data_IF_656868806917
#
_entry.id   IF_656868806917
#
_cell.length_a   1.000
_cell.length_b   1.000
_cell.length_c   1.000
_cell.angle_alpha   90.00
_cell.angle_beta   90.00
_cell.angle_gamma   90.00
#
_symmetry.space_group_name_H-M   'P 1'
#
loop_
_entity.id
_entity.type
_entity.pdbx_description
1 polymer ?
#
# COMPACT_ATOMS: atom_id res chain seq x y z
N UNK A 1 -6.21 7.44 2.63
CA UNK A 1 -7.17 6.58 3.05
C UNK A 1 -8.38 6.96 2.56
N UNK A 2 -9.26 7.04 1.75
CA UNK A 2 -10.50 7.25 1.00
C UNK A 2 -11.55 7.28 1.91
N UNK A 3 -11.98 6.20 2.68
CA UNK A 3 -12.93 5.78 3.47
C UNK A 3 -11.94 5.53 4.89
N UNK A 4 -12.74 5.25 5.92
CA UNK A 4 -12.57 4.43 7.71
C UNK A 4 -11.52 5.20 8.05
N UNK A 5 -11.39 6.90 7.99
CA UNK A 5 -9.95 7.99 8.24
C UNK A 5 -9.70 7.62 9.68
N UNK A 6 -10.84 7.76 10.48
CA UNK A 6 -10.86 7.45 12.22
C UNK A 6 -10.41 6.63 12.48
N UNK A 7 -11.07 5.55 11.97
CA UNK A 7 -10.66 3.86 12.12
C UNK A 7 -9.02 3.83 12.08
N UNK A 8 -8.41 4.39 10.84
CA UNK A 8 -7.45 4.35 10.47
C UNK A 8 -6.56 5.00 11.06
N UNK A 9 -6.69 6.38 11.90
CA UNK A 9 -6.15 7.45 12.68
C UNK A 9 -5.88 6.42 14.09
N UNK A 10 -7.29 5.71 14.86
CA UNK A 10 -6.90 4.96 15.75
C UNK A 10 -5.92 3.96 15.88
N UNK A 11 -5.50 3.37 14.64
CA UNK A 11 -4.85 2.43 14.37
C UNK A 11 -2.91 2.52 13.99
N UNK A 12 -3.28 4.27 13.71
CA UNK A 12 -1.90 4.64 13.74
C UNK A 12 -1.50 6.04 14.57
N UNK A 13 -1.48 6.03 15.86
CA UNK A 13 -1.90 7.20 16.26
C UNK A 13 -0.19 7.76 16.28
N UNK A 14 0.77 7.07 15.86
CA UNK A 14 1.68 8.39 15.47
C UNK A 14 1.84 8.70 13.99
N UNK A 15 0.91 8.70 13.26
CA UNK A 15 0.89 9.31 12.11
C UNK A 15 0.32 10.87 12.05
N UNK A 16 0.83 11.81 11.93
CA UNK A 16 0.81 13.38 12.14
C UNK A 16 -0.17 13.95 10.82
N UNK A 17 -0.36 13.60 10.04
CA UNK A 17 -1.31 13.62 8.80
C UNK A 17 -2.00 12.31 8.17
N UNK A 18 -3.04 12.84 7.65
CA UNK A 18 -3.63 11.71 6.85
C UNK A 18 -2.93 11.09 5.63
N UNK A 19 -2.08 11.80 4.92
CA UNK A 19 -1.05 11.20 3.93
C UNK A 19 -0.05 10.43 4.21
N UNK A 20 -0.12 10.35 5.78
CA UNK A 20 0.99 9.05 6.26
C UNK A 20 0.32 7.76 7.03
N UNK A 21 -1.10 7.61 6.85
CA UNK A 21 -1.88 6.82 7.44
C UNK A 21 -1.56 5.60 6.38
N UNK A 22 -1.34 5.34 5.51
CA UNK A 22 -0.64 4.49 4.94
C UNK A 22 0.08 4.17 3.94
N UNK A 23 1.20 5.42 4.52
CA UNK A 23 2.30 5.62 3.49
C UNK A 23 3.56 4.53 3.55
N UNK A 24 3.57 3.92 2.80
CA UNK A 24 4.27 2.53 2.93
C UNK A 24 3.47 1.16 3.40
N UNK A 25 4.33 0.14 2.99
CA UNK A 25 3.51 -1.45 2.63
C UNK A 25 3.52 -1.38 4.55
N UNK A 26 3.96 -1.36 5.50
CA UNK A 26 3.82 -1.89 6.89
C UNK A 26 2.73 -0.82 7.12
N UNK A 27 2.39 0.56 6.58
CA UNK A 27 1.81 1.59 7.16
C UNK A 27 0.25 1.07 7.04
N UNK A 28 0.52 0.53 5.37
CA UNK A 28 -0.79 0.17 4.73
C UNK A 28 -1.54 -1.07 5.49
N UNK A 29 -0.48 -1.85 5.93
CA UNK A 29 -1.61 -3.28 6.54
C UNK A 29 -2.17 -2.74 8.25
N UNK A 30 -1.35 -1.64 8.63
CA UNK A 30 -1.61 -1.33 10.05
C UNK A 30 -3.35 -0.22 9.83
N UNK A 31 -3.40 0.37 9.03
CA UNK A 31 -4.31 1.09 8.45
C UNK A 31 -5.54 0.61 8.11
N UNK A 32 -5.51 -0.61 7.23
CA UNK A 32 -6.75 -1.54 7.15
C UNK A 32 -6.95 -2.43 8.28
N UNK A 33 -5.71 -2.80 9.05
CA UNK A 33 -6.14 -3.45 10.36
C UNK A 33 -5.82 -5.05 9.41
N UNK A 34 -5.14 -5.27 8.96
CA UNK A 34 -4.64 -6.68 8.41
C UNK A 34 -3.66 -7.09 9.31
N UNK A 35 -3.95 -8.45 9.64
CA UNK A 35 -2.85 -9.42 10.64
C UNK A 35 -2.01 -10.20 10.21
N UNK A 36 -1.45 -10.72 10.49
CA UNK A 36 -0.70 -12.54 10.04
C UNK A 36 -1.59 -13.41 9.70
N UNK A 37 -2.38 -13.44 10.55
CA UNK A 37 -3.82 -14.39 10.21
C UNK A 37 -4.30 -14.17 8.94
N UNK A 38 -4.37 -13.31 8.60
CA UNK A 38 -4.56 -13.09 6.99
C UNK A 38 -3.84 -13.67 5.62
N UNK A 39 -2.76 -14.33 6.12
CA UNK A 39 -2.29 -14.85 5.46
C UNK A 39 -3.13 -15.72 4.50
N UNK A 40 -2.75 -15.50 3.15
CA UNK A 40 -3.41 -16.90 2.25
C UNK A 40 -5.21 -16.48 2.33
N UNK A 41 -5.40 -15.61 2.44
CA UNK A 41 -6.97 -14.99 2.51
C UNK A 41 -7.12 -14.33 0.98
N UNK A 42 -8.33 -14.92 0.25
CA UNK A 42 -8.83 -14.36 -1.11
C UNK A 42 -8.94 -12.76 -1.10
N UNK A 43 -8.78 -12.39 -1.87
CA UNK A 43 -8.98 -10.70 -2.61
C UNK A 43 -9.99 -10.41 -3.23
N UNK A 44 -11.00 -11.41 -3.38
CA UNK A 44 -11.91 -11.27 -4.25
C UNK A 44 -13.41 -11.92 -3.18
N UNK A 45 -13.16 -11.59 -2.18
CA UNK A 45 -14.21 -12.52 -1.16
C UNK A 45 -13.55 -11.65 0.47
N UNK A 46 -14.84 -11.90 1.10
CA UNK A 46 -14.21 -11.31 2.54
C UNK A 46 -13.00 -12.28 3.56
N UNK A 47 -12.67 -11.14 4.26
CA UNK A 47 -12.55 -9.69 4.76
C UNK A 47 -12.10 -8.80 3.56
N UNK A 48 -11.55 -9.30 2.50
CA UNK A 48 -11.06 -8.12 1.46
C UNK A 48 -12.09 -8.09 -0.03
N UNK A 49 -11.93 -6.74 -0.41
CA UNK A 49 -11.91 -7.00 -1.42
C UNK A 49 -11.25 -6.13 -2.16
N UNK A 50 -10.72 -5.99 -4.02
CA UNK A 50 -9.89 -5.73 -4.87
C UNK A 50 -11.25 -5.13 -6.04
N UNK A 51 -11.29 -3.68 -6.12
CA UNK A 51 -12.27 -3.05 -6.79
C UNK A 51 -11.29 -2.40 -8.12
N UNK A 52 -11.01 -2.58 -9.73
CA UNK A 52 -10.49 -1.21 -10.23
C UNK A 52 -10.99 0.12 -10.37
N UNK A 53 -10.06 0.75 -10.22
CA UNK A 53 -9.59 1.94 -10.56
C UNK A 53 -11.17 2.56 -11.45
N UNK A 54 -12.13 3.65 -11.01
CA UNK A 54 -13.04 4.10 -12.38
C UNK A 54 -12.00 4.54 -13.40
N UNK A 55 -10.96 5.17 -13.47
CA UNK A 55 -9.84 6.22 -13.95
C UNK A 55 -8.52 5.62 -13.72
N UNK A 56 -7.72 4.49 -14.31
CA UNK A 56 -6.71 4.22 -14.31
C UNK A 56 -5.38 5.32 -14.45
N UNK A 57 -4.13 5.69 -13.63
CA UNK A 57 -3.54 6.55 -14.26
C UNK A 57 -2.12 5.95 -14.67
N UNK A 58 -1.60 7.05 -15.75
CA UNK A 58 -0.35 6.00 -16.67
C UNK A 58 1.04 6.32 -14.62
N UNK A 59 0.90 5.19 -14.65
CA UNK A 59 1.94 4.47 -13.69
C UNK A 59 3.33 5.02 -13.92
N UNK A 60 4.15 6.01 -13.06
CA UNK A 60 5.61 6.08 -13.18
C UNK A 60 6.02 4.83 -12.78
N UNK A 61 7.62 4.34 -12.88
CA UNK A 61 8.36 3.14 -12.68
C UNK A 61 9.47 3.26 -12.35
N UNK A 62 10.36 2.24 -11.64
CA UNK A 62 12.06 2.41 -11.69
C UNK A 62 12.20 1.83 -10.23
N UNK A 63 13.28 1.22 -9.57
CA UNK A 63 13.82 0.83 -8.56
C UNK A 63 13.18 0.31 -7.65
N UNK A 64 13.63 -0.66 -7.02
CA UNK A 64 12.18 -1.29 -5.76
C UNK A 64 13.12 -0.63 -4.52
N UNK A 65 12.42 -0.61 -3.44
CA UNK A 65 12.71 0.10 -2.04
C UNK A 65 13.10 -1.34 -1.27
N UNK A 66 14.04 -0.85 -0.74
CA UNK A 66 14.49 -2.19 0.49
C UNK A 66 15.41 -3.30 -0.33
N UNK A 67 15.17 -3.53 -1.93
CA UNK A 67 15.88 -4.29 -2.24
C UNK A 67 17.71 -4.20 -2.79
N UNK A 68 18.27 -4.99 -2.01
CA UNK A 68 19.70 -4.54 -2.53
C UNK A 68 20.55 -5.60 -3.47
N UNK A 69 21.98 -4.93 -4.17
CA UNK A 69 22.47 -6.03 -5.27
C UNK A 69 21.83 -5.48 -7.06
N UNK A 70 22.27 -6.08 -7.97
CA UNK A 70 21.84 -5.77 -8.97
C UNK A 70 20.05 -5.88 -9.34
N UNK A 71 19.38 -6.22 -8.88
CA UNK A 71 17.95 -6.98 -8.30
C UNK A 71 17.61 -5.24 -7.88
N UNK A 72 18.30 -4.36 -7.04
CA UNK A 72 17.73 -2.98 -6.27
C UNK A 72 18.26 -2.03 -7.65
N UNK A 73 18.70 -2.43 -8.36
CA UNK A 73 18.78 -1.08 -9.54
C UNK A 73 17.68 -0.99 -10.64
N UNK A 74 18.09 -0.07 -11.30
CA UNK A 74 17.07 0.50 -12.97
C UNK A 74 17.17 -0.62 -13.78
N UNK A 75 18.20 -1.52 -13.62
CA UNK A 75 17.87 -3.18 -14.30
C UNK A 75 16.95 -3.99 -14.25
N UNK A 76 16.02 -3.33 -12.96
CA UNK A 76 15.02 -3.80 -12.88
C UNK A 76 13.75 -3.10 -12.09
N UNK A 77 13.09 -2.45 -13.08
CA UNK A 77 11.89 -1.41 -12.63
C UNK A 77 10.83 -2.04 -12.61
N UNK A 78 11.11 -2.46 -11.55
CA UNK A 78 9.86 -3.33 -10.96
C UNK A 78 8.92 -2.72 -9.60
N UNK A 79 9.28 -1.26 -9.81
CA UNK A 79 8.04 -0.93 -8.62
C UNK A 79 7.47 0.38 -9.17
N UNK A 80 6.10 0.39 -9.38
CA UNK A 80 4.86 1.18 -9.97
C UNK A 80 4.34 2.24 -8.78
N UNK A 81 4.01 3.23 -9.41
CA UNK A 81 3.32 3.97 -8.66
C UNK A 81 2.98 5.37 -9.51
N UNK A 82 1.47 6.03 -9.01
CA UNK A 82 1.18 7.21 -9.43
C UNK A 82 2.24 8.99 -9.73
N UNK A 83 2.70 9.76 -10.69
CA UNK A 83 3.24 10.33 -10.28
C UNK A 83 2.72 11.94 -9.66
N UNK A 84 2.80 12.32 -8.84
CA UNK A 84 2.90 13.76 -8.25
C UNK A 84 2.83 13.43 -6.73
#
# INVERSE_FOLDING_TARGET
VVEGVELARGRRPTARRDAELARGPGNLTRALGIALTDDTAALDGAPFALAPAPHPPAPATGKRVGVSGHGGTDAFPLRFWIPG
#
